data_IF_591955723659
#
_entry.id   IF_591955723659
#
_cell.length_a   1.000
_cell.length_b   1.000
_cell.length_c   1.000
_cell.angle_alpha   90.00
_cell.angle_beta   90.00
_cell.angle_gamma   90.00
#
_symmetry.space_group_name_H-M   'P 1'
#
loop_
_entity.id
_entity.type
_entity.pdbx_description
1 polymer ?
#
# COMPACT_ATOMS: atom_id res chain seq x y z
N UNK A 1 -21.06 24.64 11.45
CA UNK A 1 -22.17 24.18 11.28
C UNK A 1 -23.56 25.29 11.26
N UNK A 2 -23.68 26.39 12.53
CA UNK A 2 -24.37 26.76 12.57
C UNK A 2 -24.57 27.90 11.42
N UNK A 3 -24.02 28.57 10.67
CA UNK A 3 -24.65 29.19 9.26
C UNK A 3 -24.91 28.58 8.50
N UNK A 4 -25.06 26.42 8.35
CA UNK A 4 -25.50 25.92 7.77
C UNK A 4 -26.88 25.65 7.95
N UNK A 5 -27.01 25.55 8.91
CA UNK A 5 -28.61 25.09 10.01
C UNK A 5 -29.27 26.38 9.85
N UNK A 6 -28.72 27.31 10.32
CA UNK A 6 -29.47 29.37 10.27
C UNK A 6 -30.09 29.41 8.98
N UNK A 7 -29.01 29.08 7.65
CA UNK A 7 -29.24 28.84 6.41
C UNK A 7 -30.73 28.54 5.62
N UNK A 8 -30.77 27.22 6.47
CA UNK A 8 -31.90 26.34 5.35
C UNK A 8 -32.88 26.58 6.49
N UNK A 9 -32.97 26.70 7.99
CA UNK A 9 -34.14 27.42 8.86
C UNK A 9 -34.97 28.83 8.46
N UNK A 10 -33.79 29.56 8.37
CA UNK A 10 -34.52 30.92 8.37
C UNK A 10 -34.72 31.65 6.74
N UNK A 11 -34.09 31.09 5.54
CA UNK A 11 -34.08 31.27 4.52
C UNK A 11 -33.72 32.59 3.80
N UNK A 12 -33.11 33.34 5.37
CA UNK A 12 -32.70 35.21 5.04
C UNK A 12 -30.88 35.20 5.06
N UNK A 13 -30.55 35.65 4.92
CA UNK A 13 -29.15 36.87 4.49
C UNK A 13 -28.80 36.82 5.96
N UNK A 14 -29.85 37.55 6.20
CA UNK A 14 -29.56 38.43 7.71
C UNK A 14 -28.78 37.62 8.86
N UNK A 15 -27.78 38.32 9.24
CA UNK A 15 -27.42 37.92 10.78
C UNK A 15 -27.99 37.54 11.64
N UNK A 16 -28.28 36.33 12.22
CA UNK A 16 -28.86 36.37 13.79
C UNK A 16 -27.51 35.72 14.94
N UNK A 17 -27.63 36.50 16.04
CA UNK A 17 -26.41 36.42 17.30
C UNK A 17 -25.44 36.42 16.17
N UNK A 18 -24.91 37.10 15.36
CA UNK A 18 -23.50 37.09 14.92
C UNK A 18 -23.11 36.10 13.77
N UNK A 19 -24.33 35.16 13.69
CA UNK A 19 -23.85 34.43 12.93
C UNK A 19 -24.34 34.80 11.52
N UNK A 20 -23.73 34.93 10.37
CA UNK A 20 -24.49 34.85 8.74
C UNK A 20 -24.80 33.52 8.75
N UNK A 21 -25.76 33.21 8.06
CA UNK A 21 -26.68 32.15 7.42
C UNK A 21 -26.04 31.86 5.90
N UNK A 22 -26.04 30.81 5.69
CA UNK A 22 -25.88 30.57 4.46
C UNK A 22 -27.16 29.56 3.60
N UNK A 23 -27.94 30.44 3.37
CA UNK A 23 -29.01 30.15 2.54
C UNK A 23 -29.28 29.11 1.21
N UNK A 24 -28.19 29.12 0.80
CA UNK A 24 -27.75 28.41 -0.69
C UNK A 24 -28.31 26.62 -0.71
N UNK A 25 -28.45 26.07 0.24
CA UNK A 25 -28.38 24.70 0.53
C UNK A 25 -29.97 24.70 0.04
N UNK A 26 -29.58 23.36 -1.09
CA UNK A 26 -30.79 23.24 -1.75
C UNK A 26 -31.37 21.96 -2.05
N UNK A 27 -32.49 21.58 -2.39
CA UNK A 27 -32.43 19.68 -2.89
C UNK A 27 -31.65 18.65 -2.20
N UNK A 28 -30.55 18.52 -3.06
CA UNK A 28 -29.81 17.28 -3.24
C UNK A 28 -28.75 17.63 -1.73
N UNK A 29 -28.57 19.06 -1.85
CA UNK A 29 -27.49 19.19 -0.39
C UNK A 29 -27.91 19.44 0.95
N UNK A 30 -28.95 18.66 0.53
CA UNK A 30 -30.09 18.52 2.55
C UNK A 30 -29.81 17.34 2.55
N UNK A 31 -29.73 16.31 2.07
CA UNK A 31 -29.00 15.29 2.41
C UNK A 31 -27.51 14.55 2.29
N UNK A 32 -26.93 15.32 2.26
CA UNK A 32 -25.58 15.40 2.28
C UNK A 32 -25.21 15.98 3.50
N UNK A 33 -26.08 17.54 3.97
CA UNK A 33 -25.67 17.99 5.21
C UNK A 33 -26.37 16.98 6.44
N UNK A 34 -27.14 16.38 6.08
CA UNK A 34 -28.06 15.17 7.41
C UNK A 34 -26.75 14.23 7.54
N UNK A 35 -26.37 13.43 6.27
CA UNK A 35 -25.37 12.92 6.36
C UNK A 35 -23.95 13.35 7.33
N UNK A 36 -23.40 14.52 6.39
CA UNK A 36 -22.79 15.18 7.39
C UNK A 36 -22.93 15.57 9.05
N UNK A 37 -24.16 15.83 9.21
CA UNK A 37 -24.42 16.02 10.90
C UNK A 37 -24.42 14.67 11.71
N UNK A 38 -24.76 13.69 11.03
CA UNK A 38 -24.95 12.22 11.94
C UNK A 38 -23.39 12.22 12.01
N UNK A 39 -22.77 11.80 11.28
CA UNK A 39 -21.22 11.50 11.19
C UNK A 39 -20.82 12.66 12.05
N UNK A 40 -20.76 13.50 12.06
CA UNK A 40 -19.97 14.81 13.58
C UNK A 40 -20.71 14.12 14.82
N UNK A 41 -21.80 13.98 15.20
CA UNK A 41 -22.79 13.14 16.03
C UNK A 41 -21.91 12.25 16.34
N UNK A 42 -21.68 11.22 15.34
CA UNK A 42 -21.75 9.86 15.94
C UNK A 42 -19.73 9.94 16.38
N UNK A 43 -19.31 10.81 15.50
CA UNK A 43 -17.15 11.54 15.34
C UNK A 43 -17.46 11.81 17.46
N UNK A 44 -18.28 12.72 17.48
CA UNK A 44 -18.46 13.73 18.60
C UNK A 44 -18.74 12.67 20.21
N UNK A 45 -19.66 12.05 19.76
CA UNK A 45 -19.98 11.03 20.84
C UNK A 45 -18.95 9.83 20.81
N UNK A 46 -18.48 9.47 20.23
CA UNK A 46 -17.12 8.35 19.93
C UNK A 46 -15.81 8.89 20.53
N UNK A 47 -15.31 10.03 19.84
CA UNK A 47 -14.20 11.08 21.19
C UNK A 47 -14.60 11.26 22.23
N UNK A 48 -15.26 11.22 22.90
CA UNK A 48 -15.65 10.81 24.36
C UNK A 48 -15.40 9.72 25.48
N UNK A 49 -15.82 8.67 24.15
CA UNK A 49 -16.45 7.68 24.76
C UNK A 49 -15.07 6.77 24.98
N UNK A 50 -13.94 7.44 23.81
CA UNK A 50 -12.58 6.44 23.47
C UNK A 50 -11.69 7.04 24.50
N UNK A 51 -11.89 8.24 24.76
CA UNK A 51 -11.37 9.15 26.43
C UNK A 51 -10.76 8.16 27.45
N UNK A 52 -11.83 7.40 27.81
CA UNK A 52 -10.90 6.45 28.61
C UNK A 52 -10.85 5.05 28.84
N UNK A 53 -9.87 4.66 29.82
CA UNK A 53 -9.20 3.33 30.17
C UNK A 53 -9.90 2.24 30.05
N UNK A 54 -10.50 1.30 29.43
CA UNK A 54 -11.32 0.39 29.44
C UNK A 54 -10.84 -1.10 29.95
N UNK A 55 -11.38 -1.64 30.71
CA UNK A 55 -11.41 -3.34 30.42
C UNK A 55 -11.63 -3.63 28.84
N UNK A 56 -10.57 -4.62 28.40
CA UNK A 56 -10.84 -5.10 26.88
C UNK A 56 -12.06 -5.75 26.50
N UNK A 57 -12.90 -6.50 27.53
CA UNK A 57 -14.74 -6.71 27.42
C UNK A 57 -15.62 -5.70 26.79
N UNK A 58 -15.02 -4.50 27.45
CA UNK A 58 -15.74 -3.06 27.51
C UNK A 58 -15.54 -2.55 25.95
N UNK A 59 -14.11 -2.61 25.87
CA UNK A 59 -13.74 -2.09 24.69
C UNK A 59 -14.07 -2.80 23.63
N UNK A 60 -14.26 -4.02 23.47
CA UNK A 60 -14.97 -5.09 22.29
C UNK A 60 -15.91 -3.99 22.08
N UNK A 61 -16.91 -3.88 23.39
CA UNK A 61 -18.65 -3.64 23.29
C UNK A 61 -18.61 -2.26 22.09
N UNK A 62 -17.83 -1.27 22.54
CA UNK A 62 -17.65 0.55 22.02
C UNK A 62 -17.06 0.20 20.48
N UNK A 63 -15.90 -0.71 20.24
CA UNK A 63 -15.54 -0.64 19.07
C UNK A 63 -16.31 -1.09 17.87
N UNK A 64 -17.64 -1.98 18.69
CA UNK A 64 -18.28 -3.10 18.16
C UNK A 64 -19.83 -1.87 17.63
N UNK A 65 -19.40 -1.39 18.34
CA UNK A 65 -21.01 -0.25 18.95
C UNK A 65 -20.48 0.79 17.71
N UNK A 66 -19.15 1.09 17.74
CA UNK A 66 -18.63 2.28 16.83
C UNK A 66 -19.08 2.29 15.35
N UNK A 67 -18.44 0.72 14.88
CA UNK A 67 -18.64 -0.04 13.72
C UNK A 67 -20.34 -0.17 13.62
N UNK A 68 -20.70 -0.60 14.14
CA UNK A 68 -22.53 -0.28 13.64
C UNK A 68 -23.25 1.34 13.83
N UNK A 69 -22.30 2.21 14.41
CA UNK A 69 -22.48 3.51 14.19
C UNK A 69 -22.46 4.34 12.75
N UNK A 70 -21.07 4.16 12.57
CA UNK A 70 -20.39 4.22 11.15
C UNK A 70 -20.97 3.67 9.86
N UNK A 71 -21.25 2.56 10.20
CA UNK A 71 -21.83 1.64 9.07
C UNK A 71 -23.15 1.02 9.45
N UNK A 72 -23.84 2.02 9.56
CA UNK A 72 -25.49 1.46 9.70
C UNK A 72 -25.99 0.25 8.76
N UNK A 73 -25.87 0.87 7.46
CA UNK A 73 -25.92 -0.48 6.25
C UNK A 73 -24.85 -1.33 6.31
N UNK A 74 -24.97 -2.94 5.48
CA UNK A 74 -24.09 -3.20 5.36
C UNK A 74 -23.47 -3.41 3.82
N UNK A 75 -22.38 -3.51 4.30
CA UNK A 75 -21.72 -2.81 2.45
C UNK A 75 -22.41 -3.63 1.57
N UNK A 76 -22.38 -3.32 0.10
CA UNK A 76 -22.79 -3.90 -1.10
C UNK A 76 -21.78 -4.94 -1.91
N UNK A 77 -20.91 -4.45 -1.26
CA UNK A 77 -19.67 -5.21 -2.36
C UNK A 77 -19.48 -6.87 -1.48
N UNK A 78 -19.23 -8.20 -1.81
CA UNK A 78 -18.62 -9.05 -1.00
C UNK A 78 -17.03 -8.77 -0.33
N UNK A 79 -15.94 -7.80 -0.74
CA UNK A 79 -15.21 -7.35 -0.50
C UNK A 79 -15.62 -6.27 0.72
N UNK A 80 -16.35 -5.93 0.49
CA UNK A 80 -16.29 -4.96 1.97
C UNK A 80 -16.96 -5.60 2.99
N UNK A 81 -17.99 -6.61 2.71
CA UNK A 81 -18.48 -7.77 3.93
C UNK A 81 -17.52 -8.27 4.44
N UNK A 82 -16.57 -8.98 3.73
CA UNK A 82 -15.50 -9.81 4.24
C UNK A 82 -14.57 -8.63 4.81
N UNK A 83 -14.36 -7.20 4.76
CA UNK A 83 -13.46 -6.77 5.08
C UNK A 83 -14.17 -6.18 6.68
N UNK A 84 -15.53 -6.02 6.81
CA UNK A 84 -16.11 -5.80 7.48
C UNK A 84 -16.14 -6.90 9.04
N UNK A 85 -16.82 -8.46 8.28
CA UNK A 85 -16.05 -9.42 9.30
C UNK A 85 -14.84 -9.42 9.54
N UNK A 86 -13.61 -9.44 8.82
CA UNK A 86 -12.38 -9.66 9.63
C UNK A 86 -12.37 -8.58 10.89
N UNK A 87 -12.57 -6.95 10.67
CA UNK A 87 -12.38 -6.19 11.55
C UNK A 87 -13.52 -6.72 13.09
N UNK A 88 -14.56 -7.40 12.59
CA UNK A 88 -15.57 -7.78 13.87
C UNK A 88 -14.49 -9.40 14.62
N UNK A 89 -13.89 -9.61 14.00
CA UNK A 89 -13.06 -11.04 14.23
C UNK A 89 -12.32 -10.89 15.07
N UNK A 90 -11.37 -9.45 14.33
CA UNK A 90 -10.11 -9.04 15.39
C UNK A 90 -10.18 -7.96 16.71
N UNK A 91 -11.87 -7.75 16.84
CA UNK A 91 -12.10 -7.09 17.75
C UNK A 91 -12.79 -7.72 19.16
N UNK A 92 -12.87 -9.13 18.16
CA UNK A 92 -13.63 -10.28 19.48
C UNK A 92 -12.49 -11.10 20.04
N UNK A 93 -11.16 -11.12 19.01
CA UNK A 93 -10.17 -11.37 19.19
C UNK A 93 -9.19 -10.96 20.36
N UNK A 94 -9.56 -9.77 20.11
CA UNK A 94 -8.59 -8.53 21.35
C UNK A 94 -9.33 -9.12 22.31
N UNK A 95 -10.63 -8.94 22.93
CA UNK A 95 -11.33 -9.04 23.88
C UNK A 95 -11.41 -10.50 24.54
N UNK A 96 -11.56 -12.20 23.86
CA UNK A 96 -11.01 -13.59 24.12
C UNK A 96 -9.56 -13.56 24.71
N UNK A 97 -8.83 -12.82 23.99
CA UNK A 97 -7.19 -13.41 24.42
C UNK A 97 -6.81 -12.69 25.47
N UNK A 98 -7.30 -11.56 26.23
CA UNK A 98 -7.77 -11.19 27.29
C UNK A 98 -8.55 -11.95 28.26
N UNK A 99 -9.11 -12.33 27.84
CA UNK A 99 -9.99 -12.87 29.01
C UNK A 99 -9.32 -14.34 29.31
N UNK A 100 -8.56 -14.61 28.29
CA UNK A 100 -7.69 -16.11 28.44
C UNK A 100 -6.84 -15.57 29.09
N UNK A 101 -6.24 -14.60 29.49
CA UNK A 101 -5.11 -14.17 30.42
C UNK A 101 -5.56 -13.89 31.95
N UNK A 102 -7.24 -13.87 31.89
CA UNK A 102 -8.01 -13.21 32.94
C UNK A 102 -7.31 -11.92 33.21
N UNK A 103 -6.98 -11.16 32.26
CA UNK A 103 -6.67 -10.15 32.21
C UNK A 103 -7.63 -8.88 32.22
N UNK A 104 -8.11 -8.07 33.17
CA UNK A 104 -9.43 -7.24 32.83
C UNK A 104 -8.83 -5.54 33.74
N UNK A 105 -7.22 -5.63 33.58
CA UNK A 105 -7.23 -4.28 33.66
C UNK A 105 -7.42 -2.92 32.83
N UNK A 106 -7.73 -2.33 33.11
CA UNK A 106 -7.90 -1.30 32.35
C UNK A 106 -6.87 -0.63 31.65
N UNK A 107 -7.11 -0.66 30.06
CA UNK A 107 -6.11 -0.19 28.75
C UNK A 107 -6.77 1.49 28.46
N UNK A 108 -5.80 1.95 27.91
CA UNK A 108 -6.06 3.49 27.39
C UNK A 108 -6.36 3.12 26.00
N UNK A 109 -6.78 3.84 25.06
CA UNK A 109 -6.90 3.93 23.70
C UNK A 109 -5.49 3.98 23.11
N UNK A 110 -4.75 4.69 23.11
CA UNK A 110 -3.08 4.24 23.07
C UNK A 110 -3.07 3.36 22.34
N UNK A 111 -3.10 2.20 23.50
CA UNK A 111 -2.40 0.69 23.38
C UNK A 111 -3.58 0.06 22.73
N UNK A 112 -4.90 0.43 22.97
CA UNK A 112 -5.92 -0.41 21.75
C UNK A 112 -5.29 -0.10 20.59
N UNK A 113 -5.08 1.56 20.07
CA UNK A 113 -4.94 1.84 18.96
C UNK A 113 -3.94 1.03 18.27
N UNK A 114 -2.57 1.26 18.98
CA UNK A 114 -1.49 0.67 18.56
C UNK A 114 -1.74 -1.04 18.12
N UNK A 115 -2.30 -2.09 19.26
CA UNK A 115 -2.82 -3.30 18.93
C UNK A 115 -3.39 -3.97 17.25
N UNK A 116 -4.34 -2.39 17.24
CA UNK A 116 -5.52 -2.84 15.64
C UNK A 116 -4.33 -2.30 14.43
N UNK A 117 -3.10 -1.22 14.85
CA UNK A 117 -2.53 -0.98 14.05
C UNK A 117 -1.53 -2.15 13.40
N UNK A 118 -1.07 -2.77 14.48
CA UNK A 118 -0.22 -4.31 14.09
C UNK A 118 -1.30 -5.33 13.33
N UNK A 119 -2.48 -5.58 14.02
CA UNK A 119 -3.16 -6.59 13.25
C UNK A 119 -3.63 -6.05 11.68
N UNK A 120 -4.62 -5.01 12.23
CA UNK A 120 -4.48 -4.60 10.22
C UNK A 120 -3.42 -4.04 9.49
N UNK A 121 -2.14 -4.74 9.76
CA UNK A 121 -1.51 -4.16 9.05
C UNK A 121 -0.81 -5.77 8.22
N UNK A 122 -1.01 -6.83 8.85
CA UNK A 122 -1.12 -8.00 8.40
C UNK A 122 -1.80 -8.41 7.24
N UNK A 123 -1.41 -8.95 6.15
CA UNK A 123 -2.26 -9.65 5.09
C UNK A 123 -3.18 -10.28 5.21
N UNK A 124 -4.01 -9.89 4.51
CA UNK A 124 -4.87 -10.98 4.80
C UNK A 124 -4.56 -12.39 3.87
N UNK A 125 -4.35 -13.60 4.56
CA UNK A 125 -3.98 -14.38 3.96
C UNK A 125 -4.97 -15.62 3.47
N UNK A 126 -6.19 -15.02 3.27
CA UNK A 126 -7.41 -15.69 2.88
C UNK A 126 -8.12 -15.28 1.28
N UNK A 127 -7.37 -14.09 0.56
CA UNK A 127 -7.22 -14.06 -0.86
C UNK A 127 -7.05 -15.26 -1.87
N UNK A 128 -8.17 -15.46 -2.47
CA UNK A 128 -8.23 -16.73 -3.45
C UNK A 128 -6.72 -16.66 -4.25
N UNK A 129 -5.88 -17.91 -4.48
CA UNK A 129 -4.88 -17.93 -4.97
C UNK A 129 -4.76 -19.08 -6.30
N UNK A 130 -4.56 -18.64 -7.37
CA UNK A 130 -4.85 -19.57 -8.53
C UNK A 130 -6.03 -19.28 -9.15
N UNK A 131 -6.92 -18.11 -9.26
CA UNK A 131 -7.65 -18.22 -10.13
C UNK A 131 -7.99 -18.15 -11.52
N UNK A 132 -6.60 -18.55 -11.82
CA UNK A 132 -7.04 -18.83 -13.61
C UNK A 132 -6.27 -17.42 -13.83
N UNK A 133 -5.87 -15.92 -13.02
CA UNK A 133 -5.56 -14.71 -13.68
C UNK A 133 -3.60 -14.20 -13.23
N UNK A 134 -3.87 -13.49 -13.52
CA UNK A 134 -2.43 -12.61 -12.41
C UNK A 134 -2.48 -13.00 -11.04
N UNK A 135 -1.71 -13.74 -10.56
CA UNK A 135 -2.06 -13.71 -8.70
C UNK A 135 -0.46 -12.58 -8.00
N UNK A 136 -1.24 -12.09 -7.11
CA UNK A 136 -0.10 -11.09 -6.12
C UNK A 136 -0.18 -11.94 -5.42
N UNK A 137 1.16 -11.99 -5.22
CA UNK A 137 1.48 -12.85 -3.50
C UNK A 137 2.72 -12.34 -2.62
N UNK A 138 2.91 -12.85 -1.33
CA UNK A 138 4.32 -12.47 -1.01
C UNK A 138 4.91 -13.73 -1.28
N UNK A 139 6.22 -13.51 -1.20
CA UNK A 139 7.46 -14.63 -2.08
C UNK A 139 7.59 -16.24 -1.23
N UNK A 140 6.55 -16.15 0.07
CA UNK A 140 6.86 -17.26 0.71
C UNK A 140 5.69 -18.39 0.32
N UNK A 141 4.73 -17.93 0.52
CA UNK A 141 3.64 -19.25 -0.13
C UNK A 141 4.15 -19.15 -1.65
N UNK A 142 4.51 -18.20 -2.48
CA UNK A 142 4.64 -18.82 -3.56
C UNK A 142 5.98 -19.17 -4.08
N UNK A 143 6.93 -19.66 -2.83
CA UNK A 143 7.81 -20.60 -3.53
C UNK A 143 7.83 -21.80 -4.05
N UNK A 144 8.25 -22.72 -4.78
CA UNK A 144 8.27 -24.13 -5.09
C UNK A 144 7.33 -24.39 -6.17
N UNK A 145 6.36 -23.20 -6.32
CA UNK A 145 4.89 -23.38 -7.13
C UNK A 145 5.66 -22.74 -8.45
N UNK A 146 5.48 -23.48 -9.96
CA UNK A 146 5.64 -23.51 -10.80
C UNK A 146 5.28 -22.50 -12.08
N UNK A 147 5.21 -21.34 -12.44
CA UNK A 147 4.83 -20.47 -13.00
C UNK A 147 5.52 -20.06 -14.19
N UNK A 148 4.49 -20.35 -15.60
CA UNK A 148 5.42 -19.35 -16.61
C UNK A 148 5.88 -18.24 -16.63
N UNK A 149 5.42 -17.14 -15.82
CA UNK A 149 5.97 -16.09 -15.76
C UNK A 149 5.92 -15.72 -14.37
N UNK A 150 7.18 -15.39 -13.54
CA UNK A 150 7.66 -14.90 -12.25
C UNK A 150 8.13 -13.49 -12.14
N UNK A 151 7.11 -12.29 -11.73
CA UNK A 151 7.87 -11.45 -11.51
C UNK A 151 7.84 -10.72 -9.90
N UNK A 152 9.22 -10.04 -9.52
CA UNK A 152 9.88 -10.35 -8.71
C UNK A 152 10.01 -8.46 -8.82
N UNK A 153 8.76 -7.69 -7.66
CA UNK A 153 8.83 -6.51 -8.04
C UNK A 153 9.50 -5.59 -6.53
N UNK A 154 10.18 -4.58 -6.59
CA UNK A 154 10.87 -3.52 -5.79
C UNK A 154 12.14 -4.34 -4.78
N UNK A 155 13.21 -4.62 -5.64
CA UNK A 155 14.15 -5.34 -5.53
C UNK A 155 15.28 -4.93 -5.24
N UNK A 156 15.35 -3.54 -4.24
CA UNK A 156 16.06 -2.43 -4.15
C UNK A 156 17.13 -2.55 -2.88
N UNK A 157 18.04 -2.35 -3.07
CA UNK A 157 19.28 -2.31 -2.26
C UNK A 157 18.55 -1.87 -0.63
N UNK A 158 18.90 -2.95 -0.25
CA UNK A 158 18.32 -2.74 1.52
C UNK A 158 16.83 -3.13 2.05
N UNK A 159 16.60 -3.33 1.14
CA UNK A 159 14.98 -3.44 0.87
C UNK A 159 15.24 -5.41 0.87
N UNK A 160 15.86 -6.05 -0.02
CA UNK A 160 16.01 -7.54 -0.18
C UNK A 160 17.41 -7.89 -0.44
N UNK A 161 18.13 -9.04 -0.09
CA UNK A 161 17.73 -9.82 1.65
C UNK A 161 17.55 -8.66 2.61
N UNK A 162 16.46 -9.58 3.37
CA UNK A 162 16.06 -8.49 4.44
C UNK A 162 17.32 -8.45 5.56
N UNK A 163 17.69 -7.93 6.27
CA UNK A 163 19.17 -7.62 7.62
C UNK A 163 18.57 -8.43 8.97
N UNK A 164 19.76 -9.51 9.15
CA UNK A 164 18.95 -10.17 10.14
C UNK A 164 18.48 -9.88 11.24
N UNK A 165 17.67 -9.45 12.22
CA UNK A 165 17.42 -8.65 13.54
C UNK A 165 18.57 -8.88 14.54
N UNK A 166 18.66 -7.44 14.98
CA UNK A 166 19.07 -7.38 16.79
C UNK A 166 18.97 -8.19 17.26
N UNK A 167 20.19 -8.94 18.03
CA UNK A 167 20.28 -10.14 18.35
C UNK A 167 19.04 -9.85 19.79
N UNK A 168 18.89 -8.97 20.14
CA UNK A 168 18.09 -8.35 21.34
C UNK A 168 17.92 -10.17 22.74
N UNK A 169 17.00 -10.18 22.90
CA UNK A 169 16.81 -11.82 23.82
C UNK A 169 16.85 -13.00 22.98
N UNK A 170 16.99 -13.08 21.33
CA UNK A 170 16.95 -14.03 20.50
C UNK A 170 18.12 -14.35 20.39
N UNK A 171 18.50 -16.18 21.13
CA UNK A 171 19.88 -16.84 21.39
C UNK A 171 19.55 -16.74 19.51
N UNK A 172 18.98 -17.68 19.17
CA UNK A 172 19.41 -18.22 17.55
C UNK A 172 20.07 -16.94 16.92
N UNK A 173 19.78 -15.87 17.31
CA UNK A 173 19.86 -14.53 16.56
C UNK A 173 21.56 -14.15 16.98
N UNK A 174 21.76 -14.39 18.27
CA UNK A 174 22.90 -13.61 18.88
C UNK A 174 24.29 -14.48 18.67
N UNK A 175 24.55 -15.01 18.07
CA UNK A 175 25.82 -15.19 17.21
C UNK A 175 26.16 -15.24 15.32
N UNK A 176 24.73 -14.89 15.56
CA UNK A 176 25.32 -14.69 13.73
C UNK A 176 26.08 -13.97 13.16
N UNK A 177 26.73 -14.35 11.88
CA UNK A 177 28.07 -13.01 11.44
C UNK A 177 29.68 -13.02 13.01
N UNK A 178 29.35 -14.36 13.66
CA UNK A 178 30.75 -14.71 14.39
C UNK A 178 31.02 -16.22 13.87
N UNK A 179 32.03 -16.73 15.16
CA UNK A 179 32.42 -17.82 14.79
C UNK A 179 31.77 -18.79 15.59
N UNK A 180 31.24 -18.04 16.31
CA UNK A 180 30.23 -19.05 17.62
C UNK A 180 29.05 -19.14 16.72
N UNK A 181 28.09 -19.09 15.32
CA UNK A 181 27.55 -19.89 15.23
C UNK A 181 27.04 -20.89 15.09
N UNK A 182 26.27 -21.70 15.38
CA UNK A 182 26.17 -22.91 15.28
C UNK A 182 24.87 -23.15 14.05
N UNK A 183 25.19 -24.57 14.22
CA UNK A 183 24.04 -25.37 13.05
C UNK A 183 22.49 -25.18 13.58
N UNK A 184 22.01 -24.80 12.76
CA UNK A 184 20.57 -24.30 13.25
C UNK A 184 20.09 -22.86 13.57
N UNK A 185 21.16 -21.84 13.96
CA UNK A 185 21.29 -20.53 14.37
C UNK A 185 20.41 -19.73 12.97
N UNK A 186 19.15 -19.21 12.88
CA UNK A 186 18.61 -19.36 11.84
C UNK A 186 18.59 -17.57 11.37
N UNK A 187 19.22 -17.15 10.16
CA UNK A 187 19.96 -16.03 9.68
C UNK A 187 18.60 -15.49 8.13
N UNK A 188 18.22 -14.53 8.69
CA UNK A 188 16.75 -14.48 7.71
C UNK A 188 17.62 -13.63 6.41
N UNK A 189 18.77 -13.40 6.23
CA UNK A 189 19.22 -13.25 4.96
C UNK A 189 19.84 -14.15 3.85
N UNK A 190 20.34 -15.47 4.95
CA UNK A 190 20.25 -16.39 4.34
C UNK A 190 18.89 -17.19 3.76
N UNK A 191 17.96 -17.07 4.63
CA UNK A 191 16.65 -17.76 3.85
C UNK A 191 16.11 -16.70 3.31
N UNK A 192 16.28 -15.68 2.99
CA UNK A 192 15.89 -14.73 1.58
C UNK A 192 16.71 -15.04 0.42
N UNK A 193 18.11 -15.52 0.70
CA UNK A 193 18.97 -16.08 -0.39
C UNK A 193 18.14 -17.19 -1.29
N UNK A 194 17.86 -18.29 -0.18
CA UNK A 194 17.46 -19.28 -0.60
C UNK A 194 16.13 -19.29 -0.90
N UNK A 195 15.29 -18.09 -0.85
CA UNK A 195 13.85 -18.08 -1.31
C UNK A 195 14.12 -17.40 -2.72
N UNK A 196 14.81 -17.04 -2.83
CA UNK A 196 15.41 -16.23 -4.36
C UNK A 196 15.81 -17.04 -5.00
N UNK A 197 16.59 -17.74 -4.97
CA UNK A 197 16.96 -19.23 -5.79
C UNK A 197 15.28 -19.47 -6.16
N UNK A 198 14.74 -20.22 -5.10
CA UNK A 198 13.45 -21.26 -5.58
C UNK A 198 12.39 -20.00 -6.39
N UNK A 199 12.72 -18.94 -6.21
CA UNK A 199 11.37 -18.43 -6.86
C UNK A 199 12.11 -18.05 -8.58
N UNK A 200 13.67 -18.06 -8.78
CA UNK A 200 14.36 -18.12 -9.93
C UNK A 200 14.23 -19.47 -10.59
N UNK A 201 13.83 -20.50 -9.67
CA UNK A 201 14.32 -22.08 -10.43
C UNK A 201 12.12 -22.23 -10.43
N UNK A 202 11.60 -21.68 -10.52
CA UNK A 202 10.35 -21.69 -9.82
C UNK A 202 9.30 -20.95 -11.48
N UNK A 203 10.16 -19.94 -12.51
CA UNK A 203 10.00 -19.59 -13.36
C UNK A 203 10.26 -20.68 -14.48
N UNK A 204 9.56 -20.77 -15.50
CA UNK A 204 9.69 -21.78 -16.20
C UNK A 204 10.11 -20.76 -18.20
N UNK A 205 9.20 -19.60 -18.44
CA UNK A 205 9.54 -19.18 -19.39
C UNK A 205 10.05 -17.79 -19.26
N UNK A 206 9.98 -17.03 -18.32
CA UNK A 206 10.84 -16.17 -18.08
C UNK A 206 9.91 -15.50 -16.54
N UNK A 207 11.86 -14.77 -15.72
CA UNK A 207 11.80 -14.23 -14.71
C UNK A 207 11.71 -12.65 -14.78
N UNK A 208 11.49 -11.86 -13.87
CA UNK A 208 11.06 -10.79 -14.26
C UNK A 208 11.71 -9.81 -13.16
N UNK A 209 12.62 -8.90 -12.43
CA UNK A 209 12.66 -8.35 -11.85
C UNK A 209 12.73 -7.07 -12.11
N UNK A 210 12.19 -6.42 -11.07
CA UNK A 210 12.30 -4.82 -10.85
C UNK A 210 12.75 -4.48 -9.71
N UNK A 211 13.32 -2.65 -9.72
CA UNK A 211 13.86 -2.06 -8.87
C UNK A 211 13.86 -0.70 -8.80
N UNK A 212 13.45 0.60 -7.97
CA UNK A 212 13.99 1.54 -8.38
C UNK A 212 15.45 2.07 -8.72
N UNK A 213 15.64 2.19 -9.83
CA UNK A 213 17.19 2.49 -10.52
C UNK A 213 17.95 4.05 -10.39
N UNK A 214 16.23 5.07 -9.66
CA UNK A 214 16.94 6.37 -9.35
C UNK A 214 15.56 6.80 -8.33
N UNK A 215 16.47 7.55 -7.45
CA UNK A 215 15.74 8.24 -6.48
C UNK A 215 14.52 9.58 -7.44
N UNK A 216 13.46 9.51 -6.69
CA UNK A 216 12.40 10.28 -7.35
C UNK A 216 12.52 12.07 -7.32
N UNK A 217 13.09 12.26 -6.08
CA UNK A 217 13.60 13.42 -5.76
C UNK A 217 14.56 13.96 -6.34
N UNK A 218 15.87 13.53 -6.67
CA UNK A 218 17.05 14.22 -6.71
C UNK A 218 17.37 13.55 -8.15
N UNK A 219 16.87 12.19 -8.42
CA UNK A 219 17.17 11.54 -9.39
C UNK A 219 18.19 10.99 -9.46
N UNK A 220 19.16 10.65 -8.06
CA UNK A 220 20.47 9.59 -8.32
C UNK A 220 20.26 8.33 -8.59
N UNK A 221 21.50 7.88 -9.02
CA UNK A 221 21.17 6.46 -9.22
C UNK A 221 21.10 5.66 -7.97
N UNK A 222 20.43 4.56 -8.01
CA UNK A 222 19.84 3.34 -7.15
C UNK A 222 20.17 1.92 -7.72
N UNK A 223 21.27 1.71 -6.99
CA UNK A 223 21.46 0.20 -7.09
C UNK A 223 20.61 -0.72 -7.22
N UNK A 224 20.21 -2.09 -7.37
CA UNK A 224 19.55 -3.35 -7.39
C UNK A 224 20.08 -4.36 -5.99
N UNK A 225 19.18 -4.92 -5.30
CA UNK A 225 19.40 -5.74 -4.64
C UNK A 225 20.76 -6.53 -4.97
N UNK A 226 21.73 -6.89 -3.89
CA UNK A 226 22.81 -7.53 -4.00
C UNK A 226 22.90 -8.87 -4.71
N UNK A 227 21.44 -9.35 -4.68
CA UNK A 227 21.10 -10.81 -5.11
C UNK A 227 20.87 -10.80 -6.85
N UNK A 228 20.39 -9.70 -7.01
CA UNK A 228 19.77 -9.32 -8.61
C UNK A 228 21.19 -8.92 -9.38
N UNK A 229 22.19 -8.45 -8.76
CA UNK A 229 23.67 -7.95 -9.33
C UNK A 229 24.23 -9.03 -9.28
N UNK A 230 24.21 -10.00 -8.78
CA UNK A 230 25.04 -11.57 -8.46
C UNK A 230 23.78 -11.94 -9.64
N UNK A 231 22.84 -12.37 -9.77
CA UNK A 231 22.57 -12.99 -10.85
C UNK A 231 23.07 -12.19 -12.51
N UNK A 232 22.95 -11.28 -12.78
CA UNK A 232 23.42 -9.97 -14.21
C UNK A 232 24.79 -10.65 -14.04
N UNK A 233 25.47 -10.44 -13.32
CA UNK A 233 26.77 -11.32 -13.69
C UNK A 233 26.81 -12.62 -13.95
N UNK A 234 26.07 -13.12 -13.34
CA UNK A 234 26.53 -14.85 -13.63
C UNK A 234 25.31 -14.68 -15.29
N UNK A 235 24.30 -14.40 -15.29
CA UNK A 235 23.73 -14.27 -16.36
C UNK A 235 24.82 -13.73 -17.70
N UNK A 236 25.22 -12.69 -17.40
CA UNK A 236 26.57 -12.49 -18.29
C UNK A 236 28.18 -12.93 -18.66
N UNK A 237 28.38 -13.66 -17.52
CA UNK A 237 29.00 -14.86 -18.14
C UNK A 237 28.81 -15.94 -18.94
N UNK A 238 27.98 -16.31 -19.39
CA UNK A 238 27.23 -17.59 -20.01
C UNK A 238 27.13 -16.85 -21.84
N UNK A 239 27.45 -15.40 -21.78
CA UNK A 239 27.34 -14.40 -22.72
C UNK A 239 28.98 -14.34 -23.43
N UNK A 240 29.13 -14.61 -24.89
CA UNK A 240 30.76 -14.31 -25.56
C UNK A 240 30.78 -13.23 -25.26
N UNK A 241 30.40 -11.45 -24.61
CA UNK A 241 30.41 -10.15 -24.94
C UNK A 241 29.36 -10.10 -23.07
N UNK A 242 29.93 -10.45 -22.38
CA UNK A 242 29.40 -10.17 -20.92
C UNK A 242 29.15 -8.55 -20.96
N UNK A 243 29.68 -7.66 -21.10
CA UNK A 243 29.15 -6.29 -20.52
C UNK A 243 28.45 -5.86 -21.38
N UNK A 244 28.02 -6.20 -22.70
CA UNK A 244 27.41 -5.87 -23.74
C UNK A 244 25.55 -6.59 -23.13
N UNK A 245 25.37 -7.69 -22.84
CA UNK A 245 24.75 -8.85 -22.34
C UNK A 245 23.94 -8.04 -21.31
N UNK A 246 24.98 -7.55 -19.99
CA UNK A 246 24.71 -7.29 -18.84
C UNK A 246 23.94 -5.83 -19.09
N UNK A 247 24.58 -4.98 -20.41
CA UNK A 247 23.28 -3.94 -20.17
C UNK A 247 21.87 -4.21 -21.44
N UNK A 248 21.98 -5.04 -22.31
CA UNK A 248 20.97 -5.31 -22.40
C UNK A 248 19.76 -6.27 -22.12
N UNK A 249 20.41 -6.90 -20.68
CA UNK A 249 19.29 -7.90 -19.44
C UNK A 249 18.66 -6.32 -18.61
N UNK A 250 19.12 -5.43 -18.85
CA UNK A 250 18.63 -4.24 -17.63
C UNK A 250 17.87 -2.99 -18.95
N UNK A 251 16.59 -3.05 -18.57
CA UNK A 251 15.79 -2.12 -19.28
C UNK A 251 15.32 -0.79 -18.48
N UNK A 252 16.28 0.05 -18.87
CA UNK A 252 15.40 1.63 -17.97
C UNK A 252 14.15 2.33 -18.19
N UNK A 253 13.26 2.27 -17.56
CA UNK A 253 12.29 2.94 -17.87
C UNK A 253 12.10 4.44 -17.60
N UNK A 254 11.44 5.47 -18.33
CA UNK A 254 12.08 6.87 -17.93
C UNK A 254 11.43 7.43 -16.73
N UNK A 255 11.74 8.11 -15.91
CA UNK A 255 10.67 8.51 -14.55
C UNK A 255 9.54 9.08 -15.00
N UNK A 256 10.01 10.40 -15.93
CA UNK A 256 8.60 10.55 -16.16
C UNK A 256 7.50 9.90 -17.03
N UNK A 257 6.15 10.34 -16.71
CA UNK A 257 5.33 8.85 -17.18
C UNK A 257 5.00 9.68 -18.82
N UNK A 258 4.79 10.98 -18.98
CA UNK A 258 5.01 11.55 -20.22
C UNK A 258 6.18 11.67 -21.22
N UNK A 259 6.96 11.24 -20.76
CA UNK A 259 8.29 10.29 -21.84
C UNK A 259 8.16 10.09 -22.90
N UNK A 260 8.67 10.54 -24.03
CA UNK A 260 8.76 10.20 -25.25
C UNK A 260 8.87 8.79 -25.55
N UNK A 261 10.16 8.46 -24.74
CA UNK A 261 10.64 6.97 -24.94
C UNK A 261 9.83 5.82 -24.35
N UNK A 262 8.54 6.12 -23.85
CA UNK A 262 7.75 5.67 -23.50
C UNK A 262 6.66 4.87 -24.54
N UNK A 263 6.21 5.81 -25.31
CA UNK A 263 5.55 5.73 -26.47
C UNK A 263 5.92 5.23 -27.55
N UNK A 264 7.26 5.20 -27.90
CA UNK A 264 7.74 4.31 -29.29
C UNK A 264 8.26 5.55 -29.51
N UNK A 265 8.52 6.21 -29.19
CA UNK A 265 9.78 7.25 -30.01
C UNK A 265 11.18 6.96 -30.02
N UNK A 266 11.58 7.15 -30.79
CA UNK A 266 12.81 6.56 -31.33
C UNK A 266 14.21 6.98 -30.72
N UNK A 267 14.95 6.09 -29.72
CA UNK A 267 15.86 6.86 -28.89
C UNK A 267 17.17 7.68 -29.51
N UNK A 268 17.92 8.26 -29.26
CA UNK A 268 19.09 9.25 -30.16
C UNK A 268 19.96 8.36 -30.97
N UNK A 269 19.89 7.08 -30.60
CA UNK A 269 20.49 6.23 -31.75
C UNK A 269 19.86 5.82 -32.85
N UNK A 270 18.46 6.35 -33.29
CA UNK A 270 17.25 5.98 -33.78
C UNK A 270 16.64 4.40 -33.84
N UNK A 271 16.90 3.82 -32.91
CA UNK A 271 16.88 2.14 -32.39
C UNK A 271 15.17 2.95 -31.24
N UNK A 272 14.25 2.19 -31.38
CA UNK A 272 13.00 2.02 -30.14
C UNK A 272 13.35 0.47 -30.10
N UNK A 273 13.23 0.75 -28.18
CA UNK A 273 13.21 -0.88 -27.73
C UNK A 273 11.68 -0.98 -27.64
N UNK A 274 11.25 -2.34 -28.21
CA UNK A 274 10.20 -2.99 -28.14
C UNK A 274 9.16 -2.95 -26.50
N UNK A 275 10.48 -2.89 -25.46
CA UNK A 275 10.28 -2.92 -24.47
C UNK A 275 9.42 -2.09 -23.61
N UNK A 276 10.23 -0.79 -24.67
CA UNK A 276 9.22 0.45 -23.63
C UNK A 276 8.47 0.75 -23.99
N UNK A 277 6.84 0.60 -23.40
CA UNK A 277 5.67 1.29 -23.84
C UNK A 277 4.96 1.42 -22.82
N UNK A 278 3.68 2.34 -22.92
CA UNK A 278 2.68 2.67 -21.92
C UNK A 278 1.77 2.65 -22.04
N UNK A 279 0.79 1.78 -21.23
CA UNK A 279 -0.39 1.45 -21.84
C UNK A 279 -1.42 3.16 -20.76
N UNK A 280 -1.15 3.97 -20.10
CA UNK A 280 -1.54 5.05 -19.81
C UNK A 280 -1.64 6.45 -20.74
N UNK A 281 -2.18 5.89 -22.19
CA UNK A 281 -2.50 6.96 -23.26
C UNK A 281 -2.92 8.28 -23.23
N UNK A 282 -3.37 8.32 -21.73
CA UNK A 282 -4.06 9.96 -21.43
C UNK A 282 -2.66 11.09 -21.45
N UNK A 283 -1.09 10.42 -21.02
CA UNK A 283 -0.02 11.19 -21.50
C UNK A 283 0.34 11.17 -22.52
N UNK A 284 0.24 10.42 -23.61
CA UNK A 284 0.76 10.48 -24.65
C UNK A 284 0.37 11.53 -25.36
N UNK A 285 -0.53 12.28 -25.40
CA UNK A 285 -0.64 14.17 -25.98
C UNK A 285 0.66 15.05 -25.45
N UNK A 286 0.84 14.43 -24.22
CA UNK A 286 2.07 15.55 -23.57
C UNK A 286 3.51 14.54 -24.18
N UNK A 287 3.57 13.62 -24.77
CA UNK A 287 5.05 13.23 -25.32
C UNK A 287 4.95 13.74 -26.73
N UNK A 288 5.97 14.31 -26.70
CA UNK A 288 6.74 15.03 -28.06
C UNK A 288 5.75 15.96 -28.33
N UNK A 289 4.88 16.79 -27.75
CA UNK A 289 4.28 18.03 -28.12
C UNK A 289 4.65 19.08 -27.55
N UNK A 290 6.14 19.24 -27.51
CA UNK A 290 6.78 20.77 -26.89
C UNK A 290 6.54 22.42 -27.80
N UNK A 291 6.24 22.22 -28.76
CA UNK A 291 5.75 23.56 -29.91
C UNK A 291 4.11 23.00 -29.80
N UNK A 292 3.23 22.62 -29.29
CA UNK A 292 1.60 23.32 -29.60
C UNK A 292 1.41 24.54 -29.52
N UNK A 293 0.29 25.19 -29.55
CA UNK A 293 0.08 26.29 -29.12
C UNK A 293 -1.09 25.79 -28.05
N UNK A 294 -0.76 26.96 -26.58
CA UNK A 294 -1.28 26.33 -25.75
C UNK A 294 -2.59 25.89 -25.80
N UNK A 295 -3.38 25.26 -25.49
CA UNK A 295 -4.56 25.12 -25.19
C UNK A 295 -5.44 25.90 -24.25
N UNK A 296 -6.20 26.75 -23.93
CA UNK A 296 -6.71 28.06 -22.89
C UNK A 296 -7.03 27.19 -22.05
N UNK A 297 -6.64 27.27 -20.79
CA UNK A 297 -7.29 26.06 -19.46
C UNK A 297 -8.73 26.54 -19.53
N UNK A 298 -9.91 25.53 -19.54
CA UNK A 298 -10.88 25.95 -19.05
C UNK A 298 -10.92 26.33 -18.05
N UNK A 299 -11.91 27.19 -17.46
CA UNK A 299 -12.01 28.23 -15.86
C UNK A 299 -12.41 26.85 -15.48
N UNK A 300 -11.90 26.27 -14.12
CA UNK A 300 -12.65 25.56 -13.30
C UNK A 300 -14.04 25.44 -12.69
N UNK A 301 -14.30 27.21 -12.82
CA UNK A 301 -15.80 27.55 -12.55
C UNK A 301 -16.07 28.47 -13.93
N UNK A 302 -17.20 27.95 -14.30
CA UNK A 302 -18.30 28.52 -15.68
C UNK A 302 -18.11 29.66 -14.76
N UNK A 303 -18.32 30.79 -15.59
CA UNK A 303 -18.31 32.25 -15.50
C UNK A 303 -19.78 32.14 -15.66
N UNK A 304 -20.43 32.64 -14.09
CA UNK A 304 -22.05 32.73 -14.04
C UNK A 304 -22.52 33.87 -15.27
#
# INVERSE_FOLDING_TARGET
LDRLLLGHASGSEDAIDGVAPWPDLEGGALDALDTLLRLLRVLARHQRLLGEALPPAQWRERLLGLLDALLPKPPASADGQRALDRLRTLIDAFAKQAGKADFETPVPVEVVRAHFTARLTEADTRAPLLTGGVSFARMVPMRLLPFRVVCLLGMDDGAFPRRDPAAGLNRLTAELGTDRRRHGDRSTRDDDRYLFLQLFTAAQDVFYVSWLGADARDGSAREPSALVSELLATAADYHAKPVEAARELVLRHPLQPFSPAAFGVLNQDGKQDPRTFSYRGHWHPAAGRLSGARQPLRPWMDAA
#
